data_IF_581202421970
#
_entry.id   IF_581202421970
#
_cell.length_a   1.000
_cell.length_b   1.000
_cell.length_c   1.000
_cell.angle_alpha   90.00
_cell.angle_beta   90.00
_cell.angle_gamma   90.00
#
_symmetry.space_group_name_H-M   'P 1'
#
loop_
_entity.id
_entity.type
_entity.pdbx_description
1 polymer ?
#
# COMPACT_ATOMS: atom_id res chain seq x y z
N UNK A 1 -6.96 -23.22 -33.40
CA UNK A 1 -8.27 -22.47 -33.22
C UNK A 1 -9.28 -23.13 -32.55
N UNK A 2 -9.38 -24.39 -33.70
CA UNK A 2 -10.63 -25.78 -33.26
C UNK A 2 -10.35 -26.24 -32.34
N UNK A 3 -9.15 -27.15 -32.41
CA UNK A 3 -8.85 -28.14 -31.34
C UNK A 3 -8.75 -27.32 -30.28
N UNK A 4 -8.58 -25.98 -29.66
CA UNK A 4 -8.74 -25.27 -28.51
C UNK A 4 -10.27 -25.01 -27.87
N UNK A 5 -11.01 -24.63 -29.02
CA UNK A 5 -12.39 -24.78 -28.56
C UNK A 5 -13.08 -25.83 -28.63
N UNK A 6 -12.68 -26.89 -28.88
CA UNK A 6 -12.81 -28.57 -28.40
C UNK A 6 -12.67 -29.02 -27.11
N UNK A 7 -11.46 -28.72 -27.04
CA UNK A 7 -11.01 -28.80 -25.57
C UNK A 7 -11.60 -27.87 -24.36
N UNK A 8 -11.97 -26.60 -24.61
CA UNK A 8 -12.81 -25.82 -23.71
C UNK A 8 -14.29 -26.15 -23.55
N UNK A 9 -15.00 -26.75 -24.64
CA UNK A 9 -16.20 -27.57 -24.73
C UNK A 9 -16.28 -28.74 -23.82
N UNK A 10 -15.24 -29.34 -24.18
CA UNK A 10 -14.94 -30.82 -23.51
C UNK A 10 -14.87 -30.49 -22.09
N UNK A 11 -14.15 -29.57 -21.52
CA UNK A 11 -14.19 -29.90 -20.25
C UNK A 11 -15.07 -28.58 -19.66
N UNK A 12 -16.35 -27.98 -20.22
CA UNK A 12 -17.30 -27.23 -19.57
C UNK A 12 -18.28 -28.48 -19.71
N UNK A 13 -18.25 -29.57 -20.74
CA UNK A 13 -19.13 -30.67 -20.44
C UNK A 13 -19.12 -31.57 -19.63
N UNK A 14 -17.35 -31.61 -19.17
CA UNK A 14 -17.27 -32.53 -18.01
C UNK A 14 -17.23 -31.52 -16.39
N UNK A 15 -17.39 -30.70 -16.49
CA UNK A 15 -17.76 -30.12 -15.35
C UNK A 15 -19.58 -30.11 -14.75
N UNK A 16 -20.24 -30.07 -16.18
CA UNK A 16 -21.47 -29.98 -16.00
C UNK A 16 -21.75 -31.49 -15.42
N UNK A 17 -21.41 -32.72 -15.96
CA UNK A 17 -21.24 -34.11 -16.06
C UNK A 17 -20.77 -33.98 -14.40
N UNK A 18 -19.47 -33.83 -14.04
CA UNK A 18 -19.25 -33.59 -12.37
C UNK A 18 -20.76 -33.13 -12.00
N UNK A 19 -20.96 -31.66 -12.57
CA UNK A 19 -22.27 -31.15 -11.18
C UNK A 19 -23.34 -32.07 -11.00
N UNK A 20 -23.78 -32.69 -11.99
CA UNK A 20 -24.82 -34.02 -12.18
C UNK A 20 -24.42 -35.21 -11.23
N UNK A 21 -23.22 -35.89 -11.44
CA UNK A 21 -22.78 -37.01 -11.00
C UNK A 21 -23.04 -36.77 -9.04
N UNK A 22 -22.28 -34.97 -8.78
CA UNK A 22 -22.73 -34.97 -7.23
C UNK A 22 -24.05 -34.45 -6.80
N UNK A 23 -24.91 -34.03 -7.51
CA UNK A 23 -25.79 -33.92 -7.24
C UNK A 23 -26.83 -35.29 -6.91
N UNK A 24 -26.81 -36.71 -7.73
CA UNK A 24 -27.40 -37.52 -7.58
C UNK A 24 -26.87 -38.42 -6.64
N UNK A 25 -26.00 -37.75 -5.91
CA UNK A 25 -24.99 -38.76 -4.89
C UNK A 25 -25.16 -38.21 -3.58
N UNK A 26 -26.52 -37.47 -3.54
CA UNK A 26 -27.12 -37.22 -2.08
C UNK A 26 -28.56 -37.77 -2.19
N UNK A 27 -28.91 -38.47 -1.85
CA UNK A 27 -29.72 -39.20 -1.22
C UNK A 27 -29.55 -40.57 -0.13
N UNK A 28 -30.20 -40.75 0.78
CA UNK A 28 -29.84 -41.74 2.19
C UNK A 28 -29.78 -43.13 2.02
N UNK A 29 -28.74 -43.80 2.48
CA UNK A 29 -28.76 -45.03 2.83
C UNK A 29 -28.41 -45.47 4.32
N UNK A 30 -29.46 -46.15 5.04
CA UNK A 30 -29.60 -46.39 6.65
C UNK A 30 -28.43 -47.64 6.73
N UNK A 31 -27.81 -47.51 8.10
CA UNK A 31 -27.68 -48.41 8.84
C UNK A 31 -26.45 -49.82 8.76
N UNK A 32 -25.35 -49.55 9.75
CA UNK A 32 -24.09 -50.22 10.08
C UNK A 32 -23.11 -50.37 10.36
N UNK A 33 -22.98 -50.22 12.05
CA UNK A 33 -22.08 -50.48 13.00
C UNK A 33 -20.36 -49.97 12.95
N UNK A 34 -19.99 -49.15 13.74
CA UNK A 34 -18.32 -49.45 14.57
C UNK A 34 -17.73 -48.06 13.89
N UNK A 35 -16.86 -47.25 14.87
CA UNK A 35 -16.55 -46.30 14.82
C UNK A 35 -14.91 -46.98 14.14
N UNK A 36 -14.03 -45.62 13.67
CA UNK A 36 -12.76 -45.06 13.56
C UNK A 36 -12.83 -43.57 13.19
N UNK A 37 -11.55 -43.40 14.13
CA UNK A 37 -11.05 -42.42 13.50
C UNK A 37 -11.66 -40.88 12.42
N UNK A 38 -11.05 -39.74 13.52
CA UNK A 38 -11.54 -38.23 12.82
C UNK A 38 -10.96 -38.48 11.23
N UNK A 39 -12.07 -37.81 10.41
CA UNK A 39 -11.62 -37.39 9.06
C UNK A 39 -10.97 -35.95 9.30
N UNK A 40 -9.79 -35.95 8.58
CA UNK A 40 -9.32 -34.38 8.18
C UNK A 40 -10.54 -33.98 7.51
N UNK A 41 -10.79 -32.54 7.84
CA UNK A 41 -11.86 -31.76 7.16
C UNK A 41 -12.25 -31.72 5.82
N UNK A 42 -12.84 -32.51 4.97
CA UNK A 42 -13.42 -32.33 3.72
C UNK A 42 -13.47 -30.86 3.56
N UNK A 43 -12.79 -30.10 2.71
CA UNK A 43 -13.62 -28.62 2.38
C UNK A 43 -15.07 -28.82 1.95
N UNK A 44 -15.81 -27.74 2.90
CA UNK A 44 -17.27 -28.05 2.83
C UNK A 44 -17.17 -27.47 0.51
N UNK A 45 -18.77 -28.07 0.19
CA UNK A 45 -19.06 -27.75 -1.13
C UNK A 45 -18.48 -26.34 -1.45
N UNK A 46 -19.20 -25.65 -0.82
CA UNK A 46 -18.75 -23.82 -1.23
C UNK A 46 -17.19 -23.22 -1.14
N UNK A 47 -16.65 -24.20 -0.35
CA UNK A 47 -15.09 -24.00 -0.19
C UNK A 47 -14.31 -24.40 -1.87
N UNK A 48 -15.09 -25.70 -2.21
CA UNK A 48 -14.47 -25.58 -3.52
C UNK A 48 -15.39 -25.39 -4.35
N UNK A 49 -16.30 -25.10 -4.59
CA UNK A 49 -16.87 -24.08 -5.80
C UNK A 49 -16.06 -22.80 -5.75
N UNK A 50 -16.08 -22.04 -4.24
CA UNK A 50 -14.66 -20.86 -4.72
C UNK A 50 -13.42 -21.17 -4.73
N UNK A 51 -13.03 -22.38 -4.61
CA UNK A 51 -11.70 -22.69 -5.27
C UNK A 51 -11.63 -22.44 -6.88
N UNK A 52 -12.63 -23.57 -7.19
CA UNK A 52 -12.33 -23.68 -8.45
C UNK A 52 -13.22 -21.88 -9.09
N UNK A 53 -13.73 -21.26 -8.83
CA UNK A 53 -14.11 -20.35 -9.35
C UNK A 53 -13.07 -19.55 -9.50
N UNK A 54 -12.05 -19.46 -7.88
CA UNK A 54 -10.86 -18.35 -8.32
C UNK A 54 -9.84 -19.04 -9.27
N UNK A 55 -9.90 -20.30 -9.62
CA UNK A 55 -9.15 -21.31 -10.47
C UNK A 55 -9.71 -20.80 -11.85
N UNK A 56 -10.75 -20.52 -12.17
CA UNK A 56 -11.24 -20.06 -13.07
C UNK A 56 -10.93 -18.82 -13.53
N UNK A 57 -11.21 -17.87 -12.34
CA UNK A 57 -11.37 -16.55 -12.91
C UNK A 57 -9.11 -16.23 -13.12
N UNK A 58 -8.35 -16.94 -12.53
CA UNK A 58 -7.21 -16.97 -12.58
C UNK A 58 -6.96 -17.43 -13.77
N UNK A 59 -7.59 -17.94 -14.64
CA UNK A 59 -7.65 -19.04 -15.98
C UNK A 59 -8.14 -18.04 -17.14
N UNK A 60 -9.32 -17.51 -16.74
CA UNK A 60 -10.43 -16.62 -17.85
C UNK A 60 -9.46 -15.32 -18.15
N UNK A 61 -8.99 -14.99 -17.28
CA UNK A 61 -8.06 -13.68 -17.00
C UNK A 61 -6.68 -13.51 -17.87
N UNK A 62 -6.49 -14.35 -18.57
CA UNK A 62 -5.14 -15.06 -19.00
C UNK A 62 -5.42 -15.51 -20.93
N UNK A 63 -5.44 -14.11 -21.47
CA UNK A 63 -4.72 -14.05 -23.17
C UNK A 63 -4.71 -12.55 -23.63
N UNK A 64 -4.30 -11.61 -23.51
CA UNK A 64 -4.24 -10.56 -24.60
C UNK A 64 -3.97 -11.14 -25.51
N UNK A 65 -4.26 -11.24 -26.62
CA UNK A 65 -3.99 -11.22 -28.26
C UNK A 65 -2.32 -10.58 -28.29
N UNK A 66 -1.18 -10.91 -27.84
CA UNK A 66 -0.45 -10.00 -27.35
C UNK A 66 0.55 -10.91 -28.47
N UNK A 67 1.56 -10.20 -29.45
CA UNK A 67 2.66 -11.08 -30.77
C UNK A 67 3.37 -11.09 -29.76
N UNK A 68 3.64 -10.89 -28.25
CA UNK A 68 4.84 -11.15 -28.10
C UNK A 68 4.57 -13.09 -27.50
N UNK A 69 5.78 -13.75 -27.65
CA UNK A 69 6.21 -15.19 -27.16
C UNK A 69 6.33 -15.17 -25.72
N UNK A 70 6.19 -14.21 -25.16
CA UNK A 70 5.97 -13.78 -23.24
C UNK A 70 4.65 -13.71 -22.84
N UNK A 71 4.08 -14.49 -21.84
CA UNK A 71 2.55 -13.84 -21.45
C UNK A 71 2.38 -13.14 -20.91
N UNK A 72 1.17 -11.72 -21.45
CA UNK A 72 1.19 -10.53 -21.10
C UNK A 72 -0.28 -11.12 -20.30
N UNK A 73 -0.64 -10.36 -19.13
CA UNK A 73 -2.05 -10.44 -18.35
C UNK A 73 -2.39 -8.98 -18.18
N UNK A 74 -3.51 -8.95 -18.62
CA UNK A 74 -4.25 -7.26 -17.96
C UNK A 74 -5.06 -7.39 -16.85
N UNK A 75 -4.69 -6.50 -15.63
CA UNK A 75 -5.39 -6.84 -14.57
C UNK A 75 -6.33 -5.39 -14.10
N UNK A 76 -7.68 -5.15 -13.44
CA UNK A 76 -7.82 -3.96 -13.37
C UNK A 76 -8.66 -4.40 -12.14
N UNK A 77 -9.02 -2.58 -11.65
CA UNK A 77 -10.20 -2.72 -10.67
C UNK A 77 -10.65 -1.28 -10.81
N UNK A 78 -11.96 -1.07 -11.06
CA UNK A 78 -13.29 -0.33 -11.74
C UNK A 78 -13.71 0.26 -10.26
N UNK A 79 -13.51 1.30 -9.74
CA UNK A 79 -13.73 1.53 -8.33
C UNK A 79 -14.40 2.75 -8.92
N UNK A 80 -15.81 2.83 -7.81
CA UNK A 80 -16.54 3.82 -7.41
C UNK A 80 -16.57 4.03 -5.51
N UNK A 81 -16.46 5.08 -5.77
CA UNK A 81 -15.77 5.63 -3.94
C UNK A 81 -17.35 7.19 -4.25
N UNK A 82 -17.76 6.67 -2.74
CA UNK A 82 -18.59 8.35 -2.10
C UNK A 82 -17.99 8.65 -1.25
N UNK A 83 -18.12 9.55 -0.30
CA UNK A 83 -17.73 10.28 0.42
C UNK A 83 -18.20 11.22 1.18
N UNK A 84 -18.27 11.88 2.36
CA UNK A 84 -18.34 12.21 3.38
C UNK A 84 -17.49 12.86 4.82
N UNK A 85 -17.16 14.28 4.27
CA UNK A 85 -16.29 14.71 5.25
C UNK A 85 -17.37 15.65 6.18
N UNK A 86 -16.93 15.13 7.20
CA UNK A 86 -17.72 16.64 8.16
C UNK A 86 -16.98 18.02 8.36
N UNK A 87 -15.93 18.52 7.64
CA UNK A 87 -14.93 19.52 8.02
C UNK A 87 -14.04 19.78 6.60
N UNK A 88 -13.61 20.45 6.66
CA UNK A 88 -12.65 20.77 5.11
C UNK A 88 -11.42 19.66 5.33
N UNK A 89 -10.96 19.01 4.57
CA UNK A 89 -9.39 18.18 4.20
C UNK A 89 -9.22 18.53 3.38
N UNK A 90 -7.77 17.64 3.16
CA UNK A 90 -6.83 18.11 2.25
C UNK A 90 -7.49 17.78 0.61
N UNK A 91 -7.79 16.53 0.53
CA UNK A 91 -8.42 15.84 -0.70
C UNK A 91 -9.84 14.95 -0.23
N UNK A 92 -10.92 15.76 -0.25
CA UNK A 92 -11.62 15.64 -0.71
C UNK A 92 -12.44 13.81 -0.91
N UNK A 93 -11.48 13.01 -1.35
CA UNK A 93 -11.88 12.30 -2.22
C UNK A 93 -11.13 10.79 -1.82
N UNK A 94 -9.94 11.28 -0.99
CA UNK A 94 -8.45 10.80 -0.08
C UNK A 94 -8.11 10.83 1.15
N UNK A 95 -8.92 11.68 2.16
CA UNK A 95 -8.77 12.37 3.02
C UNK A 95 -7.44 11.78 4.10
N UNK A 96 -6.30 12.54 4.08
CA UNK A 96 -5.33 12.58 5.32
C UNK A 96 -4.99 13.48 5.85
N UNK A 97 -5.71 14.36 6.23
CA UNK A 97 -5.91 15.13 7.48
C UNK A 97 -7.10 15.96 7.40
N UNK A 98 -7.08 17.10 8.39
CA UNK A 98 -8.01 17.94 8.58
C UNK A 98 -7.67 19.29 8.13
N UNK A 99 -8.43 20.25 8.33
CA UNK A 99 -8.51 21.62 7.52
C UNK A 99 -9.49 22.42 8.54
N UNK A 100 -8.86 23.70 8.45
CA UNK A 100 -10.20 24.67 9.12
C UNK A 100 -11.26 25.14 7.70
N UNK A 101 -12.23 24.45 7.98
CA UNK A 101 -13.93 24.92 7.32
C UNK A 101 -14.37 23.88 6.83
N UNK A 102 -15.70 24.08 5.91
CA UNK A 102 -17.33 23.24 6.40
C UNK A 102 -16.72 21.99 5.14
N UNK A 103 -17.04 21.24 6.13
CA UNK A 103 -17.53 19.60 5.21
C UNK A 103 -17.51 19.79 3.45
N UNK A 104 -17.26 18.35 3.23
CA UNK A 104 -17.34 17.98 1.76
C UNK A 104 -18.00 16.44 1.59
N UNK A 105 -19.48 16.48 0.45
CA UNK A 105 -19.58 15.57 -0.05
C UNK A 105 -19.63 15.14 -1.78
N UNK A 106 -19.32 13.99 -2.06
CA UNK A 106 -18.86 13.58 -3.43
C UNK A 106 -19.10 11.75 -3.72
N UNK A 107 -18.68 12.02 -4.56
CA UNK A 107 -18.01 10.50 -5.19
C UNK A 107 -17.30 10.65 -6.54
N UNK A 108 -16.69 9.72 -6.93
CA UNK A 108 -15.00 9.69 -7.63
C UNK A 108 -15.05 8.25 -7.86
N UNK A 109 -15.00 8.23 -9.63
CA UNK A 109 -14.04 6.96 -10.26
C UNK A 109 -12.48 6.93 -10.47
N UNK A 110 -11.74 8.09 -9.52
CA UNK A 110 -10.62 8.16 -10.17
C UNK A 110 -9.25 7.46 -9.38
N UNK A 111 -9.97 6.53 -8.54
CA UNK A 111 -8.90 5.69 -7.80
C UNK A 111 -9.06 4.48 -8.09
N UNK A 112 -9.99 4.27 -9.86
CA UNK A 112 -9.36 2.92 -10.80
C UNK A 112 -8.54 2.44 -11.15
N UNK A 113 -7.72 1.56 -11.19
CA UNK A 113 -6.94 1.09 -11.26
C UNK A 113 -6.53 0.26 -12.76
N UNK A 114 -5.88 0.23 -13.41
CA UNK A 114 -4.99 -0.71 -14.34
C UNK A 114 -3.76 -1.14 -14.60
N UNK A 115 -3.47 -2.27 -14.41
CA UNK A 115 -2.51 -3.37 -14.66
C UNK A 115 -2.26 -4.08 -15.79
N UNK A 116 -0.37 -4.07 -15.53
CA UNK A 116 -0.07 -4.43 -16.94
C UNK A 116 1.07 -5.42 -16.29
N UNK A 117 0.90 -6.92 -16.45
CA UNK A 117 1.80 -7.70 -16.18
C UNK A 117 2.19 -8.60 -17.20
N UNK A 118 3.77 -8.76 -17.00
CA UNK A 118 4.56 -9.86 -17.74
C UNK A 118 5.86 -10.44 -17.17
N UNK A 119 6.03 -11.94 -17.81
CA UNK A 119 6.32 -12.79 -18.06
C UNK A 119 7.22 -13.17 -18.54
N UNK A 120 9.08 -12.30 -18.85
CA UNK A 120 9.67 -12.02 -19.64
C UNK A 120 10.59 -13.29 -19.74
N UNK A 121 11.70 -13.87 -20.43
CA UNK A 121 12.77 -14.62 -21.12
C UNK A 121 13.52 -15.02 -19.49
N UNK A 122 14.07 -16.25 -19.84
CA UNK A 122 15.02 -16.51 -18.62
C UNK A 122 16.05 -15.43 -19.34
N UNK A 123 16.36 -14.56 -17.61
CA UNK A 123 18.00 -13.96 -18.56
C UNK A 123 18.84 -14.28 -17.78
N UNK A 124 20.47 -14.80 -18.16
CA UNK A 124 21.60 -15.28 -17.12
C UNK A 124 20.77 -16.24 -15.70
N UNK A 125 20.15 -17.15 -16.38
CA UNK A 125 19.70 -18.09 -15.08
C UNK A 125 18.36 -17.82 -14.19
N UNK A 126 18.11 -15.97 -14.56
CA UNK A 126 17.05 -15.78 -13.92
C UNK A 126 15.43 -15.72 -14.65
N UNK A 127 14.34 -15.82 -13.79
CA UNK A 127 12.86 -15.50 -14.74
C UNK A 127 12.80 -13.71 -15.05
N UNK A 128 12.78 -12.89 -15.73
CA UNK A 128 12.34 -11.50 -15.55
C UNK A 128 11.02 -11.34 -15.34
N UNK A 129 10.65 -10.53 -14.32
CA UNK A 129 9.55 -10.28 -14.15
C UNK A 129 9.23 -8.39 -14.54
N UNK A 130 7.80 -8.10 -15.35
CA UNK A 130 7.89 -6.92 -15.10
C UNK A 130 6.09 -6.50 -14.34
N UNK A 131 5.75 -5.09 -13.79
CA UNK A 131 4.18 -5.12 -13.43
C UNK A 131 4.56 -3.41 -13.09
N UNK A 132 3.52 -3.07 -13.92
CA UNK A 132 3.19 -2.09 -13.99
C UNK A 132 1.63 -1.62 -13.66
N UNK A 133 1.05 -0.27 -12.99
CA UNK A 133 -0.38 -0.06 -12.18
C UNK A 133 -0.04 1.58 -12.22
N UNK A 134 -1.23 1.70 -13.00
CA UNK A 134 -1.61 3.50 -13.22
C UNK A 134 -3.35 3.25 -12.21
N UNK A 135 -3.56 4.52 -12.28
CA UNK A 135 -4.27 5.21 -12.07
C UNK A 135 -4.81 6.28 -11.82
N UNK A 136 -6.45 7.08 -12.11
CA UNK A 136 -7.15 8.60 -12.28
C UNK A 136 -6.56 9.40 -11.46
N UNK A 137 -5.86 9.36 -10.57
CA UNK A 137 -5.68 10.37 -9.49
C UNK A 137 -4.56 11.27 -9.37
N UNK A 138 -4.10 11.20 -11.04
CA UNK A 138 -3.13 12.40 -11.44
C UNK A 138 -4.12 14.13 -11.04
N UNK A 139 -3.49 15.35 -11.23
CA UNK A 139 -3.29 16.25 -10.66
C UNK A 139 -2.69 16.76 -11.89
N UNK A 140 -3.42 17.76 -12.82
CA UNK A 140 -3.30 18.54 -13.41
C UNK A 140 -3.40 20.39 -12.97
N UNK A 141 -2.37 21.22 -13.17
CA UNK A 141 -2.13 22.77 -12.61
C UNK A 141 -3.29 23.20 -12.97
N UNK A 142 -4.48 22.92 -14.09
CA UNK A 142 -6.14 23.29 -15.05
C UNK A 142 -6.93 22.80 -13.54
N UNK A 143 -7.78 23.18 -12.75
CA UNK A 143 -8.78 22.69 -12.26
C UNK A 143 -10.39 22.38 -12.61
N UNK A 144 -10.14 22.78 -14.08
CA UNK A 144 -11.78 22.87 -14.80
C UNK A 144 -12.44 21.60 -15.56
N UNK A 145 -11.78 20.24 -14.46
CA UNK A 145 -12.36 18.75 -15.14
C UNK A 145 -12.27 18.06 -14.06
N UNK A 146 -12.19 18.26 -13.15
CA UNK A 146 -11.56 17.37 -11.74
C UNK A 146 -12.19 16.23 -11.93
N UNK A 147 -13.58 16.20 -12.82
CA UNK A 147 -13.93 14.48 -12.97
C UNK A 147 -13.51 13.69 -13.80
N UNK A 148 -12.72 13.83 -15.02
CA UNK A 148 -12.56 12.80 -15.70
C UNK A 148 -11.74 12.60 -15.49
N UNK A 149 -10.58 12.81 -14.77
CA UNK A 149 -9.11 11.97 -13.67
C UNK A 149 -8.38 12.10 -14.58
N UNK A 150 -6.84 12.19 -14.31
CA UNK A 150 -6.16 12.32 -15.44
C UNK A 150 -4.87 10.82 -14.99
N UNK A 151 -4.50 10.25 -15.88
CA UNK A 151 -3.47 8.94 -15.98
C UNK A 151 -2.42 9.19 -14.73
N UNK A 152 -2.02 8.55 -13.94
CA UNK A 152 -0.74 8.59 -12.78
C UNK A 152 -0.30 7.39 -13.02
N UNK A 153 1.24 7.22 -13.30
CA UNK A 153 1.79 6.30 -12.95
C UNK A 153 1.88 5.76 -11.61
N UNK A 154 1.27 4.57 -10.72
CA UNK A 154 1.48 4.40 -9.56
C UNK A 154 2.40 3.41 -9.40
N UNK A 155 2.45 2.29 -9.19
CA UNK A 155 3.67 1.54 -9.79
C UNK A 155 4.17 1.02 -10.59
N UNK A 156 5.74 1.10 -10.56
CA UNK A 156 6.29 -0.05 -11.61
C UNK A 156 7.31 -0.97 -10.81
N UNK A 157 7.10 -2.35 -11.29
CA UNK A 157 8.49 -2.66 -10.66
C UNK A 157 8.78 -3.87 -11.80
N UNK A 158 9.62 -4.18 -12.10
CA UNK A 158 10.54 -4.80 -13.01
C UNK A 158 11.96 -5.66 -11.86
N UNK A 159 12.18 -7.05 -11.94
CA UNK A 159 12.58 -8.37 -11.51
C UNK A 159 13.75 -9.00 -12.40
N UNK A 160 14.74 -9.59 -11.62
CA UNK A 160 15.64 -10.92 -12.46
C UNK A 160 15.51 -11.68 -11.09
N UNK A 161 14.75 -13.26 -11.19
CA UNK A 161 14.80 -13.79 -9.86
C UNK A 161 15.40 -15.01 -9.91
N UNK A 162 16.35 -15.13 -9.14
CA UNK A 162 16.91 -16.81 -9.32
C UNK A 162 16.54 -17.08 -8.17
N UNK A 163 17.12 -18.38 -7.76
CA UNK A 163 16.53 -19.17 -6.75
C UNK A 163 15.93 -18.58 -4.97
N UNK A 164 17.40 -18.04 -4.92
CA UNK A 164 17.46 -17.27 -3.38
C UNK A 164 17.43 -15.67 -3.74
N UNK A 165 17.65 -15.16 -5.20
CA UNK A 165 18.40 -13.90 -5.17
C UNK A 165 16.75 -13.17 -5.95
N UNK A 166 16.85 -11.93 -5.97
CA UNK A 166 15.94 -10.70 -6.34
C UNK A 166 16.63 -9.39 -6.78
N UNK A 167 17.10 -9.24 -8.03
CA UNK A 167 17.57 -7.85 -8.26
C UNK A 167 16.27 -7.33 -9.02
N UNK A 168 15.90 -6.06 -8.52
CA UNK A 168 14.86 -4.93 -8.96
C UNK A 168 15.06 -3.65 -8.53
N UNK A 169 14.25 -3.18 -9.84
CA UNK A 169 14.24 -1.38 -10.01
C UNK A 169 12.77 -1.64 -9.61
N UNK A 170 12.30 -0.25 -9.41
CA UNK A 170 10.63 -0.10 -8.81
C UNK A 170 11.00 1.26 -8.53
N UNK A 171 9.51 1.99 -9.03
CA UNK A 171 8.72 2.77 -8.60
C UNK A 171 7.38 2.28 -7.88
N UNK A 172 7.44 2.46 -6.31
CA UNK A 172 7.11 2.06 -5.04
C UNK A 172 7.53 2.51 -3.59
N UNK A 173 6.64 2.42 -2.60
CA UNK A 173 6.78 2.57 -1.87
C UNK A 173 8.15 1.74 -0.96
N UNK A 174 8.87 2.66 -0.05
CA UNK A 174 10.21 1.93 0.68
C UNK A 174 10.11 0.71 0.97
N UNK A 175 10.90 -0.31 1.23
CA UNK A 175 10.91 -1.84 1.58
C UNK A 175 10.78 -1.51 2.89
N UNK A 176 11.12 -0.40 3.81
CA UNK A 176 10.55 -0.27 5.37
C UNK A 176 9.43 -0.76 5.32
N UNK A 177 8.56 -0.67 4.74
CA UNK A 177 7.31 -0.86 5.12
C UNK A 177 6.26 -1.35 4.65
N UNK A 178 6.74 -3.38 4.16
CA UNK A 178 6.11 -3.87 3.55
C UNK A 178 4.79 -3.84 2.99
N UNK A 179 3.79 -3.88 4.09
CA UNK A 179 2.68 -3.92 4.41
C UNK A 179 1.73 -2.01 4.65
N UNK A 180 0.66 -2.44 4.27
CA UNK A 180 -0.51 -1.01 4.38
C UNK A 180 -1.50 -1.59 5.09
N UNK A 181 -2.30 -0.44 5.41
CA UNK A 181 -3.64 -0.87 6.15
C UNK A 181 -4.31 -1.12 4.85
N UNK A 182 -5.45 -1.84 5.10
CA UNK A 182 -6.41 -2.03 3.70
C UNK A 182 -7.46 -1.44 3.92
N UNK A 183 -7.81 -0.96 2.64
CA UNK A 183 -9.04 0.44 2.19
C UNK A 183 -9.25 0.07 0.92
N UNK A 184 -10.87 -0.15 0.74
CA UNK A 184 -11.23 -0.02 -0.51
C UNK A 184 -11.27 1.45 -0.72
N UNK A 185 -11.63 2.77 0.21
CA UNK A 185 -12.00 3.58 0.03
C UNK A 185 -10.34 4.85 -0.62
N UNK A 186 -9.12 4.20 0.20
CA UNK A 186 -8.02 4.65 0.58
C UNK A 186 -7.22 3.81 -0.91
N UNK A 187 -7.50 3.57 -2.03
CA UNK A 187 -6.98 2.79 -3.23
C UNK A 187 -5.88 4.17 -3.65
N UNK A 188 -6.39 4.91 -3.88
CA UNK A 188 -5.37 6.14 -4.56
C UNK A 188 -4.16 6.66 -3.48
N UNK A 189 -4.59 6.96 -2.72
CA UNK A 189 -3.47 7.33 -0.88
C UNK A 189 -3.55 5.97 -0.31
N UNK A 190 -2.65 5.36 0.26
CA UNK A 190 -2.64 4.34 1.38
C UNK A 190 -3.73 4.98 2.36
N UNK A 191 -4.50 4.13 2.45
CA UNK A 191 -4.53 4.33 4.09
C UNK A 191 -3.69 4.75 5.25
N UNK A 192 -3.69 5.43 5.88
CA UNK A 192 -3.09 6.41 7.16
C UNK A 192 -1.90 6.99 6.38
N UNK A 193 -1.61 7.28 5.30
CA UNK A 193 -0.87 8.52 4.70
C UNK A 193 -0.85 9.70 5.32
N UNK A 194 0.34 10.18 5.79
CA UNK A 194 0.63 11.55 6.88
C UNK A 194 0.21 10.80 7.89
N UNK A 195 -0.36 10.17 8.67
CA UNK A 195 -0.66 9.77 9.82
C UNK A 195 0.47 8.10 10.41
N UNK A 196 1.45 7.82 9.95
CA UNK A 196 2.35 6.99 10.12
C UNK A 196 2.16 5.74 9.18
N UNK A 197 1.90 6.32 8.00
CA UNK A 197 2.57 5.30 6.72
C UNK A 197 3.25 5.86 6.16
N UNK A 198 3.94 5.41 5.83
CA UNK A 198 5.47 5.62 5.11
C UNK A 198 5.06 5.23 3.65
N UNK A 199 4.34 6.18 2.71
CA UNK A 199 3.41 6.07 1.85
C UNK A 199 3.62 6.53 0.31
N UNK A 200 4.95 7.53 0.29
CA UNK A 200 5.59 7.91 -1.17
C UNK A 200 5.76 7.18 -2.21
N UNK A 201 5.49 7.16 -3.14
CA UNK A 201 6.20 6.12 -4.28
C UNK A 201 7.89 6.94 -4.74
N UNK A 202 8.77 6.02 -4.29
CA UNK A 202 9.80 6.28 -4.72
C UNK A 202 10.49 5.77 -6.08
N UNK A 203 11.32 6.17 -6.95
CA UNK A 203 12.31 5.10 -7.55
C UNK A 203 13.05 4.68 -7.06
N UNK A 204 13.60 3.01 -6.83
CA UNK A 204 14.61 2.08 -6.42
C UNK A 204 15.18 1.09 -7.30
N UNK A 205 16.27 0.68 -6.93
CA UNK A 205 16.62 -0.19 -7.66
C UNK A 205 17.55 -0.91 -6.33
N UNK A 206 17.60 -2.16 -6.20
CA UNK A 206 17.83 -2.83 -5.19
C UNK A 206 17.80 -4.54 -5.86
N UNK A 207 18.40 -5.25 -4.20
CA UNK A 207 18.62 -6.70 -4.36
C UNK A 207 17.68 -7.61 -2.95
N UNK A 208 17.35 -8.29 -2.92
CA UNK A 208 16.33 -9.14 -1.85
C UNK A 208 17.08 -10.54 -2.06
N UNK A 209 17.63 -10.99 -0.64
CA UNK A 209 18.58 -12.32 -0.45
C UNK A 209 17.18 -13.00 0.47
N UNK A 210 17.00 -14.22 -0.08
CA UNK A 210 16.10 -15.25 0.82
C UNK A 210 17.33 -16.39 1.38
N UNK A 211 17.12 -16.24 2.74
CA UNK A 211 18.54 -17.44 3.26
C UNK A 211 17.22 -18.23 3.98
N UNK A 212 17.00 -19.51 3.25
CA UNK A 212 15.69 -20.58 4.03
C UNK A 212 17.04 -21.35 5.58
N UNK A 213 16.45 -20.86 6.38
CA UNK A 213 16.53 -20.89 7.63
C UNK A 213 15.95 -22.86 8.16
N UNK A 214 14.48 -23.35 7.78
CA UNK A 214 14.50 -24.30 7.83
C UNK A 214 13.26 -24.45 7.14
N UNK A 215 12.35 -25.60 6.87
CA UNK A 215 11.32 -26.14 5.96
C UNK A 215 10.37 -24.92 5.67
N UNK A 216 10.42 -24.20 7.27
CA UNK A 216 8.92 -23.05 7.67
C UNK A 216 9.19 -21.53 8.03
N UNK A 217 10.88 -21.66 7.68
CA UNK A 217 11.49 -20.30 7.82
C UNK A 217 12.54 -20.13 7.31
N UNK A 218 12.62 -18.67 6.95
CA UNK A 218 13.51 -17.86 6.05
C UNK A 218 14.17 -16.80 6.80
N UNK A 219 15.06 -16.21 6.01
CA UNK A 219 15.53 -14.77 6.70
C UNK A 219 15.86 -14.20 5.42
N UNK A 220 14.79 -13.28 5.33
CA UNK A 220 15.15 -12.07 3.97
C UNK A 220 15.86 -10.88 4.37
N UNK A 221 17.07 -10.55 3.41
CA UNK A 221 17.56 -9.31 3.75
C UNK A 221 17.87 -8.62 1.88
N UNK A 222 17.46 -7.05 2.48
CA UNK A 222 17.00 -6.50 1.89
C UNK A 222 17.75 -5.44 1.47
N UNK A 223 18.28 -4.78 0.18
CA UNK A 223 19.11 -3.41 0.34
C UNK A 223 18.72 -3.00 -1.02
N UNK A 224 18.63 -1.19 -1.31
CA UNK A 224 17.82 -0.64 -1.96
C UNK A 224 18.67 0.70 -2.05
N UNK A 225 19.02 1.38 -3.16
CA UNK A 225 19.15 2.69 -3.38
C UNK A 225 17.81 3.03 -3.50
N UNK A 226 17.91 4.49 -3.37
CA UNK A 226 16.29 5.25 -3.44
C UNK A 226 16.23 6.97 -3.91
N UNK A 227 15.96 6.90 -4.38
CA UNK A 227 15.72 8.87 -4.86
C UNK A 227 14.16 9.24 -4.44
N UNK A 228 14.08 10.04 -3.38
CA UNK A 228 13.56 10.53 -2.23
C UNK A 228 12.69 12.02 -3.17
N UNK A 229 11.18 11.91 -3.29
CA UNK A 229 10.94 13.17 -3.78
C UNK A 229 10.84 14.44 -2.46
N UNK A 230 10.99 15.60 -2.48
CA UNK A 230 10.35 16.80 -1.67
C UNK A 230 9.15 16.89 -1.31
N UNK A 231 8.64 16.65 0.03
CA UNK A 231 7.47 17.05 0.28
C UNK A 231 7.04 18.49 -0.29
N UNK A 232 6.00 18.23 -1.10
CA UNK A 232 4.86 19.77 -1.25
C UNK A 232 3.37 19.60 -0.55
N UNK A 233 3.63 20.87 0.16
CA UNK A 233 1.69 20.68 0.49
C UNK A 233 0.88 20.43 -0.18
N UNK A 234 -0.26 19.82 0.17
CA UNK A 234 -1.40 20.26 -1.13
C UNK A 234 -1.78 21.48 -2.17
N UNK A 235 -1.30 21.46 -3.12
CA UNK A 235 -1.77 22.81 -4.09
C UNK A 235 -0.37 23.56 -4.19
N UNK A 236 0.36 23.03 -3.54
CA UNK A 236 1.89 23.58 -4.04
C UNK A 236 2.80 22.92 -4.85
N UNK A 237 3.17 24.10 -6.31
CA UNK A 237 3.99 23.70 -7.13
C UNK A 237 5.25 23.77 -6.88
N UNK A 238 6.03 22.76 -6.68
CA UNK A 238 7.47 22.45 -7.36
C UNK A 238 8.18 23.95 -8.50
N UNK A 239 9.08 24.96 -7.37
CA UNK A 239 9.45 25.97 -8.10
C UNK A 239 11.09 25.37 -8.74
N UNK A 240 11.28 24.14 -8.50
CA UNK A 240 12.75 23.41 -8.16
C UNK A 240 12.73 22.15 -9.64
N UNK A 241 13.52 22.04 -10.29
CA UNK A 241 13.86 21.34 -11.39
C UNK A 241 14.72 19.90 -11.03
N UNK A 242 15.28 20.46 -9.72
CA UNK A 242 15.68 19.09 -9.14
C UNK A 242 15.28 19.05 -7.51
N UNK A 243 14.91 17.99 -6.34
CA UNK A 243 14.76 17.45 -5.28
C UNK A 243 15.73 17.95 -4.39
N UNK A 244 15.48 18.11 -2.91
CA UNK A 244 16.74 18.02 -2.69
C UNK A 244 18.26 17.14 -2.34
N UNK A 245 17.63 15.90 -1.89
CA UNK A 245 18.05 14.93 -2.35
C UNK A 245 19.24 14.35 -3.64
N UNK A 246 18.47 14.61 -4.60
CA UNK A 246 19.19 14.85 -5.46
C UNK A 246 19.98 16.06 -6.24
N UNK A 247 20.23 17.16 -5.65
CA UNK A 247 20.93 17.92 -4.97
C UNK A 247 22.54 17.59 -4.29
N UNK A 248 22.21 16.63 -3.26
CA UNK A 248 23.40 15.99 -2.88
C UNK A 248 24.18 15.45 -3.52
N UNK A 249 23.50 15.00 -4.76
CA UNK A 249 24.26 13.94 -5.72
C UNK A 249 24.27 12.26 -4.91
N UNK A 250 23.76 11.84 -4.05
CA UNK A 250 24.15 10.80 -3.45
C UNK A 250 22.70 10.20 -3.03
N UNK A 251 22.16 9.11 -4.33
CA UNK A 251 21.09 8.30 -3.68
C UNK A 251 20.52 8.36 -1.77
N UNK A 252 19.64 8.41 -1.87
CA UNK A 252 19.21 7.54 -0.34
C UNK A 252 19.66 5.95 -0.93
N UNK A 253 19.61 5.15 0.24
CA UNK A 253 20.21 3.54 0.76
C UNK A 253 18.97 3.51 2.55
N UNK A 254 18.72 1.82 1.69
CA UNK A 254 17.73 1.57 2.60
C UNK A 254 18.40 0.15 2.71
N UNK A 255 18.07 -0.45 3.75
CA UNK A 255 18.33 -1.95 4.62
C UNK A 255 17.15 -2.79 5.32
N UNK A 256 16.71 -3.45 4.97
CA UNK A 256 15.72 -4.47 5.74
C UNK A 256 15.82 -5.22 6.00
N UNK A 257 16.19 -6.38 7.22
CA UNK A 257 16.88 -7.45 7.59
C UNK A 257 14.78 -8.35 7.98
N UNK A 258 13.95 -9.09 7.66
CA UNK A 258 13.04 -9.61 7.75
C UNK A 258 13.03 -11.12 7.82
N UNK A 259 12.58 -11.55 9.18
CA UNK A 259 12.67 -13.25 9.52
C UNK A 259 10.52 -13.52 9.88
N UNK A 260 10.79 -15.31 8.54
CA UNK A 260 9.42 -15.56 8.89
C UNK A 260 9.47 -16.47 9.36
N UNK A 261 8.28 -17.00 9.63
CA UNK A 261 8.12 -18.80 9.89
C UNK A 261 6.85 -18.55 10.09
N UNK A 262 6.34 -20.41 9.83
CA UNK A 262 4.92 -20.88 10.03
C UNK A 262 4.52 -21.10 8.29
N UNK A 263 3.56 -22.34 8.35
CA UNK A 263 3.18 -22.15 6.66
C UNK A 263 2.88 -21.84 6.01
N UNK A 264 2.76 -21.42 4.62
CA UNK A 264 2.77 -20.17 3.69
C UNK A 264 1.54 -19.63 3.73
N UNK A 265 0.40 -20.22 4.56
CA UNK A 265 -1.24 -19.44 4.82
C UNK A 265 -1.15 -19.22 6.01
N UNK A 266 -0.32 -18.73 6.75
CA UNK A 266 -0.30 -18.14 7.87
C UNK A 266 1.01 -17.72 8.78
N UNK A 267 1.95 -17.46 7.62
CA UNK A 267 3.41 -17.06 7.35
C UNK A 267 3.06 -15.84 8.50
N UNK A 268 4.13 -15.89 9.93
CA UNK A 268 4.32 -14.93 10.76
C UNK A 268 5.59 -13.98 10.04
N UNK A 269 5.52 -12.81 9.95
CA UNK A 269 6.41 -11.91 9.58
C UNK A 269 6.93 -10.96 10.59
N UNK A 270 8.25 -10.58 10.72
CA UNK A 270 8.97 -9.33 11.53
C UNK A 270 9.89 -8.97 10.68
N UNK A 271 9.96 -7.67 10.87
CA UNK A 271 11.22 -7.11 10.66
C UNK A 271 11.70 -5.87 10.88
N UNK A 272 13.14 -5.60 10.64
CA UNK A 272 13.50 -4.31 11.31
C UNK A 272 14.09 -3.88 10.00
N UNK A 273 14.35 -2.35 9.73
CA UNK A 273 15.35 -1.70 8.81
C UNK A 273 15.72 -0.03 8.84
N UNK A 274 16.05 0.04 7.80
CA UNK A 274 16.86 1.32 8.45
C UNK A 274 17.08 1.94 7.19
N UNK A 275 17.12 3.50 7.24
CA UNK A 275 17.10 4.35 5.64
C UNK A 275 18.06 5.44 5.92
N UNK A 276 18.79 6.11 4.96
CA UNK A 276 19.70 7.04 4.91
C UNK A 276 19.79 8.06 3.62
N UNK A 277 19.68 9.12 3.47
CA UNK A 277 19.51 9.99 2.53
C UNK A 277 20.12 11.52 2.73
N UNK A 278 21.41 12.09 2.05
CA UNK A 278 21.86 13.10 1.79
C UNK A 278 20.73 14.40 1.52
N UNK A 279 20.53 15.22 2.10
CA UNK A 279 20.20 16.72 1.35
C UNK A 279 21.04 17.75 1.43
N UNK A 280 20.70 18.23 0.08
CA UNK A 280 21.57 19.42 -0.11
C UNK A 280 20.43 20.78 -0.63
N UNK A 281 20.39 22.14 -0.16
CA UNK A 281 19.44 22.86 -0.42
C UNK A 281 20.32 23.93 -1.43
N UNK A 282 19.51 24.82 -2.23
CA UNK A 282 20.34 26.06 -3.17
C UNK A 282 21.28 26.48 -2.80
N UNK A 283 20.75 27.04 -1.30
CA UNK A 283 22.19 28.12 -1.17
C UNK A 283 23.11 27.31 -0.04
N UNK A 284 23.55 25.75 -0.60
CA UNK A 284 24.81 24.91 -0.56
C UNK A 284 24.31 24.24 1.06
N UNK A 285 23.77 24.45 1.58
CA UNK A 285 23.64 24.02 3.39
C UNK A 285 23.14 22.69 2.72
N UNK A 286 23.45 22.48 4.23
CA UNK A 286 22.91 20.07 3.76
C UNK A 286 22.46 19.82 5.23
N UNK A 287 21.67 18.58 5.12
CA UNK A 287 21.49 18.09 5.85
C UNK A 287 20.66 16.37 5.79
N UNK A 288 20.81 15.61 6.72
CA UNK A 288 20.52 14.00 6.56
C UNK A 288 19.49 13.62 6.65
N UNK A 289 18.83 13.29 6.35
CA UNK A 289 16.95 12.25 6.52
C UNK A 289 17.67 10.48 7.07
N UNK A 290 17.13 9.83 7.87
CA UNK A 290 16.83 8.57 8.44
C UNK A 290 16.11 8.03 9.05
N UNK A 291 15.76 6.94 8.69
CA UNK A 291 14.96 6.28 9.79
C UNK A 291 15.42 4.48 10.36
N UNK A 292 14.72 4.09 11.42
CA UNK A 292 14.99 3.46 11.93
C UNK A 292 13.17 2.88 11.76
N UNK A 293 13.05 1.65 11.45
CA UNK A 293 11.83 1.01 10.99
C UNK A 293 11.63 -0.40 11.81
N UNK A 294 10.32 -0.93 12.38
CA UNK A 294 10.04 -2.52 12.59
C UNK A 294 8.43 -2.57 12.37
N UNK A 295 8.52 -3.75 11.72
CA UNK A 295 7.59 -4.30 11.12
C UNK A 295 7.26 -5.69 11.31
N UNK A 296 5.80 -5.72 12.03
CA UNK A 296 4.94 -7.07 12.27
C UNK A 296 3.82 -7.60 11.64
N UNK A 297 3.59 -8.64 10.55
CA UNK A 297 2.95 -9.16 10.53
C UNK A 297 2.66 -10.63 10.90
N UNK A 298 1.62 -10.96 11.88
CA UNK A 298 0.96 -11.55 12.87
C UNK A 298 -0.32 -12.44 12.77
N UNK A 299 -0.47 -13.44 12.42
CA UNK A 299 -1.70 -14.28 12.14
C UNK A 299 -1.68 -15.00 13.64
N UNK A 300 -3.41 -14.30 13.84
CA UNK A 300 -3.64 -14.55 15.09
C UNK A 300 -4.73 -15.49 15.25
N UNK A 301 -4.49 -17.27 14.75
CA UNK A 301 -5.17 -17.84 14.46
C UNK A 301 -5.72 -18.24 13.34
N UNK A 302 -7.35 -18.32 13.34
CA UNK A 302 -7.71 -18.54 11.48
C UNK A 302 -8.47 -17.21 11.00
N UNK A 303 -9.10 -16.45 11.91
CA UNK A 303 -9.96 -15.45 11.50
C UNK A 303 -8.66 -14.21 11.44
N UNK A 304 -8.20 -13.91 12.38
CA UNK A 304 -7.28 -12.34 13.25
C UNK A 304 -6.18 -12.36 12.31
N UNK A 305 -5.89 -10.98 12.08
CA UNK A 305 -4.28 -10.72 11.36
C UNK A 305 -3.99 -9.55 11.97
N UNK A 306 -3.09 -9.86 13.06
CA UNK A 306 -2.56 -8.43 13.37
C UNK A 306 -0.96 -7.78 12.48
N UNK A 307 -1.35 -6.78 11.69
CA UNK A 307 0.14 -5.73 10.80
C UNK A 307 -0.15 -4.38 11.21
N UNK A 308 1.34 -4.22 11.66
CA UNK A 308 1.67 -3.03 12.22
C UNK A 308 3.27 -2.11 11.50
N UNK A 309 3.44 -1.36 11.74
CA UNK A 309 4.69 -0.89 11.04
C UNK A 309 5.30 0.34 12.42
N UNK A 310 6.23 0.52 12.57
CA UNK A 310 6.18 1.81 13.52
C UNK A 310 7.72 2.17 12.70
N UNK A 311 8.18 3.48 12.94
CA UNK A 311 9.61 4.36 12.52
C UNK A 311 10.20 5.43 13.91
N UNK A 312 11.46 5.84 13.72
CA UNK A 312 11.52 6.84 14.44
C UNK A 312 12.86 7.58 13.50
N UNK A 313 12.61 8.35 13.35
CA UNK A 313 13.96 9.34 11.92
C UNK A 313 13.70 10.91 12.17
N UNK A 314 14.58 11.29 11.30
CA UNK A 314 14.20 12.53 11.05
C UNK A 314 13.88 12.82 9.55
N UNK A 315 13.81 13.61 8.80
CA UNK A 315 13.28 14.58 7.43
C UNK A 315 12.80 13.09 6.74
N UNK A 316 11.53 13.15 7.16
CA UNK A 316 10.88 12.23 6.56
C UNK A 316 9.99 12.10 5.58
N UNK A 317 9.90 13.13 5.67
CA UNK A 317 8.81 13.56 4.22
C UNK A 317 8.69 13.21 3.05
N UNK A 318 9.92 13.00 2.45
CA UNK A 318 10.24 11.84 1.25
C UNK A 318 9.69 10.57 1.70
N UNK A 319 9.64 10.51 2.27
CA UNK A 319 9.00 8.76 2.65
C UNK A 319 7.59 9.22 3.35
N UNK A 320 6.78 10.60 3.34
CA UNK A 320 5.85 9.89 3.31
C UNK A 320 5.38 10.53 5.40
N UNK A 321 6.00 10.40 5.92
CA UNK A 321 6.01 10.71 7.27
C UNK A 321 6.64 12.48 7.39
N UNK A 322 6.75 12.99 8.81
CA UNK A 322 6.71 13.59 8.90
C UNK A 322 6.06 14.82 8.93
N UNK A 323 4.80 14.74 8.32
CA UNK A 323 3.65 15.94 8.62
C UNK A 323 3.97 17.04 7.48
N UNK A 324 4.32 16.51 6.27
CA UNK A 324 5.23 17.21 4.99
C UNK A 324 5.96 18.29 5.63
N UNK A 325 6.93 17.96 6.54
CA UNK A 325 7.97 18.53 6.98
C UNK A 325 9.42 18.09 7.27
N UNK A 326 10.26 18.50 6.15
CA UNK A 326 12.07 17.91 6.45
C UNK A 326 12.66 18.50 7.49
N UNK A 327 12.59 20.26 7.12
CA UNK A 327 13.72 21.27 8.24
C UNK A 327 12.76 22.00 8.51
N UNK A 328 13.44 22.90 9.14
CA UNK A 328 13.26 24.60 9.49
C UNK A 328 14.85 25.31 8.60
N UNK A 329 14.47 26.17 8.52
CA UNK A 329 15.25 27.27 8.54
C UNK A 329 15.34 28.13 9.48
N UNK A 330 16.72 28.23 10.14
CA UNK A 330 16.97 29.55 11.07
C UNK A 330 18.28 30.07 10.75
N UNK A 331 17.86 31.82 10.81
CA UNK A 331 18.65 33.18 10.39
C UNK A 331 19.29 33.11 11.59
N UNK A 332 20.65 33.30 11.67
CA UNK A 332 21.25 33.39 12.83
C UNK A 332 22.32 34.93 12.31
N UNK A 333 22.34 35.92 12.55
CA UNK A 333 23.25 36.89 12.39
C UNK A 333 24.29 36.38 11.36
N UNK A 334 23.58 36.74 10.11
CA UNK A 334 24.29 36.86 8.74
C UNK A 334 24.21 35.02 8.16
N UNK A 335 24.01 34.00 8.84
CA UNK A 335 24.22 32.82 8.63
C UNK A 335 22.66 31.83 8.72
N UNK A 336 22.46 31.79 7.59
CA UNK A 336 21.38 31.01 7.06
C UNK A 336 21.78 29.18 7.62
N UNK A 337 20.76 28.33 8.71
CA UNK A 337 20.82 27.08 8.70
C UNK A 337 19.80 25.98 8.60
N UNK A 338 20.09 25.33 8.24
CA UNK A 338 18.89 23.93 7.60
C UNK A 338 18.94 23.46 9.05
N UNK A 339 17.58 23.14 9.79
CA UNK A 339 17.26 22.14 10.88
C UNK A 339 16.43 20.96 11.03
N UNK A 340 16.73 19.91 10.07
CA UNK A 340 16.13 18.48 9.89
C UNK A 340 15.28 18.47 11.43
N UNK A 341 14.34 17.88 11.08
CA UNK A 341 12.89 17.79 11.86
C UNK A 341 12.92 16.30 12.41
N UNK A 342 13.20 15.94 13.74
CA UNK A 342 13.04 14.50 14.32
C UNK A 342 11.53 14.30 14.44
N UNK A 343 11.21 13.19 13.81
CA UNK A 343 9.72 12.45 13.75
C UNK A 343 9.72 10.86 14.54
N UNK A 344 8.66 10.84 14.70
CA UNK A 344 8.37 9.20 15.12
C UNK A 344 6.77 8.84 15.11
N UNK A 345 6.29 7.33 13.99
CA UNK A 345 5.06 7.18 13.60
C UNK A 345 4.63 5.73 13.61
N UNK A 346 3.81 5.66 13.16
CA UNK A 346 3.69 4.17 12.43
C UNK A 346 2.19 4.14 12.80
N UNK A 347 1.92 2.69 12.13
CA UNK A 347 0.17 2.53 12.24
C UNK A 347 0.29 0.75 12.96
N UNK A 348 -1.00 0.54 12.80
CA UNK A 348 -1.02 -0.97 13.44
C UNK A 348 -2.99 -1.38 12.62
N UNK A 349 -2.78 -2.42 12.06
CA UNK A 349 -4.09 -2.62 11.91
C UNK A 349 -4.45 -3.88 12.54
N UNK A 350 -5.82 -4.27 13.12
CA UNK A 350 -6.45 -5.52 13.38
C UNK A 350 -7.43 -5.66 11.96
N UNK A 351 -7.07 -7.00 11.09
CA UNK A 351 -8.38 -7.56 10.63
C UNK A 351 -8.89 -8.92 10.88
N UNK A 352 -10.50 -8.68 10.51
CA UNK A 352 -10.94 -9.92 11.11
C UNK A 352 -11.78 -10.41 9.85
N UNK A 353 -11.47 -11.68 9.43
CA UNK A 353 -11.85 -11.99 7.89
C UNK A 353 -12.73 -13.81 8.62
N UNK A 354 -13.89 -14.05 7.80
CA UNK A 354 -14.45 -14.39 8.28
C UNK A 354 -15.81 -14.85 7.37
N UNK A 355 -15.78 -15.59 6.15
CA UNK A 355 -16.65 -16.26 4.46
C UNK A 355 -16.23 -14.83 3.95
N UNK A 356 -17.16 -14.54 3.88
CA UNK A 356 -16.71 -13.48 2.59
C UNK A 356 -16.95 -11.72 3.21
N UNK A 357 -16.54 -11.58 4.63
CA UNK A 357 -16.22 -10.34 5.65
C UNK A 357 -14.79 -10.26 5.92
N UNK A 358 -14.26 -9.04 5.53
CA UNK A 358 -13.11 -8.68 6.20
C UNK A 358 -13.54 -7.66 6.75
N UNK A 359 -13.35 -7.07 7.98
CA UNK A 359 -13.66 -5.90 9.17
C UNK A 359 -12.19 -5.36 9.18
N UNK A 360 -11.62 -4.80 9.08
CA UNK A 360 -10.13 -3.63 9.79
C UNK A 360 -10.70 -2.57 10.56
N UNK A 361 -9.84 -2.53 11.81
CA UNK A 361 -9.66 -1.58 12.69
C UNK A 361 -8.35 -1.40 12.30
N UNK A 362 -7.85 0.27 12.29
CA UNK A 362 -6.58 0.66 12.30
C UNK A 362 -6.30 2.08 12.60
N UNK A 363 -5.54 2.10 13.54
CA UNK A 363 -4.64 3.48 13.99
C UNK A 363 -3.49 3.75 13.46
N UNK A 364 -3.24 4.91 13.18
CA UNK A 364 -2.15 5.77 12.70
C UNK A 364 -1.67 6.48 13.30
N UNK A 365 -0.43 7.58 13.61
CA UNK A 365 0.43 8.18 14.25
C UNK A 365 1.37 9.12 13.48
N UNK A 366 1.36 10.14 13.53
CA UNK A 366 2.81 10.67 12.89
C UNK A 366 2.88 11.71 13.84
N UNK A 367 4.48 11.90 14.29
CA UNK A 367 4.57 12.88 15.41
C UNK A 367 5.81 13.65 15.05
N UNK A 368 5.65 14.46 14.46
CA UNK A 368 6.68 15.23 14.30
C UNK A 368 7.28 16.10 15.35
N UNK A 369 8.30 16.01 16.54
CA UNK A 369 8.62 16.51 17.45
C UNK A 369 8.27 18.05 18.05
N UNK A 370 6.80 18.09 18.18
CA UNK A 370 6.38 19.53 18.57
C UNK A 370 7.29 20.28 19.30
N UNK A 371 7.53 19.61 20.33
CA UNK A 371 8.61 21.13 20.75
C UNK A 371 10.04 21.71 20.91
N UNK A 372 10.24 21.01 19.37
CA UNK A 372 11.39 21.06 18.74
C UNK A 372 11.21 21.96 17.08
N UNK A 373 9.58 22.02 16.81
CA UNK A 373 9.28 23.13 16.22
C UNK A 373 8.92 24.18 16.68
N UNK A 374 8.40 23.65 17.93
CA UNK A 374 8.23 25.51 18.33
C UNK A 374 9.24 26.07 19.28
N UNK A 375 10.42 25.00 19.66
CA UNK A 375 11.52 25.66 19.85
C UNK A 375 12.69 26.82 19.12
N UNK A 376 12.01 26.15 18.00
CA UNK A 376 12.61 26.63 16.64
C UNK A 376 12.13 27.86 15.81
N UNK A 377 10.74 27.68 15.88
CA UNK A 377 9.53 29.08 15.24
C UNK A 377 9.61 30.18 16.17
N UNK A 378 10.16 30.40 17.39
CA UNK A 378 9.72 31.08 18.26
C UNK A 378 10.62 32.89 17.95
N UNK A 379 11.68 32.41 16.55
CA UNK A 379 12.21 34.06 16.12
C UNK A 379 11.10 34.40 15.39
N UNK A 380 11.18 35.79 15.26
CA UNK A 380 10.29 36.35 14.29
C UNK A 380 10.95 36.61 12.67
N UNK A 381 12.48 36.39 12.77
CA UNK A 381 13.10 35.76 11.43
C UNK A 381 12.81 34.88 10.48
N UNK A 382 12.28 33.62 11.36
CA UNK A 382 12.33 32.47 11.02
C UNK A 382 11.22 32.16 9.66
N UNK A 383 11.13 31.19 8.61
CA UNK A 383 10.36 31.37 8.21
C UNK A 383 9.12 30.48 8.48
N UNK A 384 7.75 30.17 8.58
CA UNK A 384 7.00 30.49 9.38
C UNK A 384 7.01 28.32 8.67
N UNK A 385 6.94 27.47 9.71
CA UNK A 385 7.03 26.25 9.50
C UNK A 385 5.51 25.86 9.07
N UNK A 386 4.93 25.35 7.87
CA UNK A 386 3.71 25.53 7.39
C UNK A 386 3.32 23.68 7.45
N UNK A 387 3.77 22.77 7.66
CA UNK A 387 3.56 21.46 8.03
C UNK A 387 2.70 21.36 9.24
N UNK A 388 2.04 20.05 9.50
CA UNK A 388 1.20 19.33 10.43
C UNK A 388 2.75 18.77 11.84
N UNK A 389 2.42 19.25 13.48
CA UNK A 389 3.01 19.22 14.16
C UNK A 389 2.92 17.61 14.92
N UNK A 390 1.07 17.37 14.57
CA UNK A 390 1.13 16.13 14.90
C UNK A 390 -0.36 15.27 14.03
N UNK A 391 -0.20 14.55 13.03
CA UNK A 391 -1.54 13.77 13.10
C UNK A 391 -1.81 12.04 13.32
N UNK A 392 -3.14 12.16 13.21
CA UNK A 392 -3.33 10.54 13.69
C UNK A 392 -4.79 10.63 13.04
N UNK A 393 -5.05 8.93 12.61
CA UNK A 393 -6.38 8.83 12.05
C UNK A 393 -6.47 7.25 12.88
N UNK A 394 -7.73 7.38 13.00
CA UNK A 394 -8.55 5.85 13.65
C UNK A 394 -9.73 5.60 12.04
N UNK A 395 -9.12 4.15 11.79
CA UNK A 395 -9.96 3.91 10.94
C UNK A 395 -10.62 2.64 10.98
N UNK A 396 -11.68 2.46 10.92
CA UNK A 396 -12.77 1.62 10.51
C UNK A 396 -13.73 1.21 9.50
N UNK A 397 -13.28 0.09 8.90
CA UNK A 397 -14.03 -0.56 7.63
C UNK A 397 -14.40 -1.91 7.86
N UNK A 398 -15.11 -2.26 6.77
CA UNK A 398 -16.25 -3.57 6.56
C UNK A 398 -15.83 -3.64 4.81
N UNK A 399 -15.50 -4.95 4.32
CA UNK A 399 -15.88 -5.15 3.03
C UNK A 399 -15.98 -6.51 2.77
N UNK A 400 -17.06 -6.77 2.07
CA UNK A 400 -17.98 -7.49 1.72
C UNK A 400 -17.19 -8.21 0.63
N UNK A 401 -17.29 -9.29 -0.41
CA UNK A 401 -16.68 -9.75 -1.41
C UNK A 401 -17.78 -11.24 -1.42
N UNK A 402 -19.18 -10.86 -2.17
CA UNK A 402 -19.86 -11.79 -2.72
C UNK A 402 -18.93 -12.89 -3.90
N UNK A 403 -18.11 -13.07 -4.26
CA UNK A 403 -17.66 -13.40 -5.57
C UNK A 403 -15.88 -13.03 -5.57
N UNK A 404 -15.17 -13.47 -6.39
CA UNK A 404 -13.70 -12.92 -6.56
C UNK A 404 -13.71 -11.63 -7.39
N UNK A 405 -14.64 -10.99 -7.74
CA UNK A 405 -14.89 -9.89 -8.64
C UNK A 405 -15.72 -8.82 -7.81
N UNK A 406 -16.28 -8.72 -7.37
CA UNK A 406 -16.71 -8.01 -7.02
C UNK A 406 -16.65 -7.74 -5.50
N UNK A 407 -16.32 -6.66 -4.86
CA UNK A 407 -16.74 -6.33 -4.05
C UNK A 407 -16.98 -4.61 -3.38
N UNK A 408 -17.37 -4.27 -1.90
CA UNK A 408 -18.51 -3.64 -1.75
C UNK A 408 -17.60 -3.38 -0.02
N UNK A 409 -17.80 -1.81 0.10
CA UNK A 409 -17.09 -1.42 1.27
C UNK A 409 -17.84 -0.27 2.14
N UNK A 410 -17.90 -0.46 3.28
CA UNK A 410 -18.36 0.99 4.32
C UNK A 410 -17.15 1.13 5.08
N UNK A 411 -16.35 2.24 5.17
CA UNK A 411 -15.16 2.95 5.42
C UNK A 411 -15.89 4.24 6.32
N UNK A 412 -15.32 4.25 7.67
CA UNK A 412 -15.16 5.27 8.35
C UNK A 412 -14.09 5.74 8.86
N UNK A 413 -13.07 6.64 8.78
CA UNK A 413 -12.08 7.97 9.46
C UNK A 413 -12.36 8.62 10.41
N UNK A 414 -11.60 8.62 11.28
CA UNK A 414 -11.56 9.89 12.64
C UNK A 414 -9.98 10.82 12.19
N UNK A 415 -10.13 11.66 11.22
CA UNK A 415 -8.96 12.27 11.18
C UNK A 415 -8.49 13.63 12.71
N UNK A 416 -7.19 13.44 13.13
CA UNK A 416 -6.96 14.64 13.74
C UNK A 416 -5.56 15.68 13.77
N UNK A 417 -5.67 16.75 12.96
CA UNK A 417 -4.51 17.43 13.06
C UNK A 417 -4.18 18.65 14.02
N UNK A 418 -3.33 18.63 14.23
CA UNK A 418 -2.18 19.68 14.68
C UNK A 418 -1.68 20.62 13.89
N UNK A 419 -1.78 21.66 13.99
CA UNK A 419 -0.59 22.53 13.06
C UNK A 419 -0.38 23.69 14.65
N UNK A 420 1.34 24.18 14.07
CA UNK A 420 2.41 24.75 14.96
C UNK A 420 1.82 26.20 15.21
N UNK A 421 0.49 26.87 15.08
CA UNK A 421 -0.25 27.74 15.96
C UNK A 421 -1.31 27.06 16.94
N UNK A 422 -0.88 25.90 17.24
CA UNK A 422 -1.76 25.05 18.17
C UNK A 422 -3.20 24.81 17.87
N UNK A 423 -4.07 25.19 16.69
CA UNK A 423 -4.80 24.87 16.06
C UNK A 423 -5.00 23.37 16.08
N UNK A 424 -6.14 22.70 16.07
CA UNK A 424 -6.39 21.57 16.24
C UNK A 424 -7.93 20.92 15.58
N UNK A 425 -7.74 20.70 14.44
CA UNK A 425 -8.90 20.53 13.63
C UNK A 425 -9.17 19.12 13.46
N UNK A 426 -10.22 18.50 13.22
CA UNK A 426 -10.92 17.10 13.12
C UNK A 426 -11.84 16.98 12.13
N UNK A 427 -11.60 15.76 10.83
CA UNK A 427 -12.83 15.58 10.83
C UNK A 427 -12.81 13.82 10.55
N UNK A 428 -14.91 13.62 10.66
CA UNK A 428 -15.37 12.13 10.62
C UNK A 428 -15.34 12.69 8.52
N UNK A 429 -14.52 11.28 8.68
CA UNK A 429 -14.86 10.91 6.65
C UNK A 429 -15.54 9.55 6.68
N UNK A 430 -16.20 9.43 5.65
CA UNK A 430 -16.97 8.42 5.64
C UNK A 430 -17.58 7.94 4.05
N UNK A 431 -17.60 6.64 4.31
CA UNK A 431 -17.22 6.50 2.67
C UNK A 431 -17.60 5.43 2.17
N UNK A 432 -18.79 4.85 1.44
CA UNK A 432 -19.22 3.47 0.71
C UNK A 432 -17.95 3.52 -0.99
N UNK A 433 -17.93 2.05 -0.81
CA UNK A 433 -17.05 1.69 -2.38
C UNK A 433 -17.69 0.30 -2.84
N UNK A 434 -18.11 0.35 -3.89
CA UNK A 434 -18.37 -0.67 -4.79
C UNK A 434 -17.53 -0.65 -6.08
N UNK A 435 -16.49 -2.14 -6.39
CA UNK A 435 -15.59 -2.42 -7.17
C UNK A 435 -15.87 -3.62 -7.57
N UNK A 436 -15.11 -3.66 -9.19
CA UNK A 436 -15.06 -4.43 -9.74
C UNK A 436 -13.73 -5.20 -10.67
N UNK A 437 -13.46 -6.34 -10.26
CA UNK A 437 -11.94 -6.69 -10.46
C UNK A 437 -12.06 -7.64 -11.75
N UNK A 438 -10.88 -7.36 -12.36
CA UNK A 438 -10.85 -8.54 -13.83
C UNK A 438 -9.29 -8.57 -14.14
#
# INVERSE_FOLDING_TARGET
MEEYQKQLQEMQRQLAELKQQLAASGAPATSGGTPPSQPAATPTLEERVDALESAVATHDSLKVESESKYPVSVTGLVLFNTFVNTHRVDVPATPTYALRGGGTTGFTMRQTVLGIDARGPHLFGATSRAQIRTDFFGSATNSEYSAGGLIRLRTARASLDWKNTEAFFSYDRTILVPDAPTSLASVAVPALSWSGNLWTWNPQVGVSQSIPLSPTSKLTLQTAFIDVGDPLLPSATSGSASTLAERSRWPGVQFRAGSSFGPADRETRFGLGGYFSPHRAADGSRFDAWAATADLHLPLGKYLLLTSNAYRGQALGGLGGGGYADFIYRDYEGATALRPIDDVGGWAQLAIKTGRFETNLAYGLDNPFSKQIRSRTASSSAPSYSGLTRNSTVMLNTIYSPNAYLQFSLEYKRLQSTFPSRDRYASDAIGLSGAYRF
#
